data_IF_661598708471
#
_entry.id   IF_661598708471
#
_cell.length_a   1.000
_cell.length_b   1.000
_cell.length_c   1.000
_cell.angle_alpha   90.00
_cell.angle_beta   90.00
_cell.angle_gamma   90.00
#
_symmetry.space_group_name_H-M   'P 1'
#
loop_
_entity.id
_entity.type
_entity.pdbx_description
1 polymer ?
#
# COMPACT_ATOMS: atom_id res chain seq x y z
N UNK A 1 22.18 24.99 14.05
CA UNK A 1 21.26 25.12 12.61
C UNK A 1 21.25 23.79 11.89
N UNK A 2 20.90 22.66 11.68
CA UNK A 2 20.12 21.50 11.20
C UNK A 2 19.01 21.57 11.40
N UNK A 3 18.23 21.76 10.14
CA UNK A 3 17.11 21.88 9.83
C UNK A 3 16.62 19.90 9.58
N UNK A 4 15.94 19.59 10.92
CA UNK A 4 15.31 18.01 11.02
C UNK A 4 13.89 18.28 10.55
N UNK A 5 14.24 18.55 9.15
CA UNK A 5 13.11 18.20 7.89
C UNK A 5 12.55 16.99 8.00
N UNK A 6 12.02 15.87 9.09
CA UNK A 6 10.67 15.51 8.63
C UNK A 6 9.94 15.49 7.82
N UNK A 7 10.13 15.37 6.41
CA UNK A 7 9.35 15.10 5.00
C UNK A 7 7.99 14.93 5.55
N UNK A 8 7.15 15.46 5.70
CA UNK A 8 5.97 14.79 6.07
C UNK A 8 5.27 14.64 4.63
N UNK A 9 5.35 13.20 4.64
CA UNK A 9 5.57 12.82 2.83
C UNK A 9 3.67 12.68 3.07
N UNK A 10 3.28 13.03 1.57
CA UNK A 10 1.83 12.55 1.92
C UNK A 10 1.64 11.30 1.81
N UNK A 11 1.02 10.45 2.73
CA UNK A 11 0.40 9.04 2.83
C UNK A 11 0.16 8.52 1.50
N UNK A 12 0.09 6.71 1.65
CA UNK A 12 -0.10 6.58 0.35
C UNK A 12 -1.98 6.90 -0.01
N UNK A 13 -2.59 7.32 0.80
CA UNK A 13 -4.21 7.74 0.85
C UNK A 13 -5.22 6.42 1.06
N UNK A 14 -4.97 5.28 1.24
CA UNK A 14 -5.79 4.41 1.67
C UNK A 14 -6.72 4.62 2.34
N UNK A 15 -7.65 4.44 1.99
CA UNK A 15 -9.28 4.46 3.12
C UNK A 15 -10.11 3.28 2.96
N UNK A 16 -9.39 2.12 3.52
CA UNK A 16 -9.96 1.05 3.23
C UNK A 16 -11.62 0.73 4.05
N UNK A 17 -12.27 -0.13 3.83
CA UNK A 17 -13.57 -0.45 4.69
C UNK A 17 -13.43 -1.98 4.07
N UNK A 18 -13.67 -3.13 4.55
CA UNK A 18 -12.92 -4.67 4.47
C UNK A 18 -14.52 -4.92 4.44
N UNK A 19 -15.85 -4.36 4.50
CA UNK A 19 -16.90 -5.19 4.59
C UNK A 19 -17.31 -6.67 3.97
N UNK A 20 -15.80 -7.38 3.44
CA UNK A 20 -16.26 -8.57 3.41
C UNK A 20 -16.12 -9.45 4.58
N UNK A 21 -14.71 -8.54 5.66
CA UNK A 21 -14.01 -9.31 6.22
C UNK A 21 -15.12 -9.18 7.41
N UNK A 22 -16.42 -8.58 7.60
CA UNK A 22 -17.31 -8.90 8.20
C UNK A 22 -18.99 -9.83 8.20
N UNK A 23 -18.59 -10.38 7.03
CA UNK A 23 -18.96 -11.54 7.18
C UNK A 23 -18.92 -12.35 8.20
N UNK A 24 -19.81 -13.68 8.25
CA UNK A 24 -19.71 -14.68 8.96
C UNK A 24 -18.14 -15.40 8.85
N UNK A 25 -17.27 -16.06 9.95
CA UNK A 25 -15.87 -16.71 9.26
C UNK A 25 -16.00 -17.86 8.29
N UNK A 26 -17.21 -18.46 8.61
CA UNK A 26 -17.72 -19.67 7.52
C UNK A 26 -17.03 -19.16 5.97
N UNK A 27 -17.39 -17.52 5.75
CA UNK A 27 -16.71 -17.16 4.71
C UNK A 27 -15.12 -16.94 4.28
N UNK A 28 -14.37 -17.09 5.27
CA UNK A 28 -13.41 -16.46 4.94
C UNK A 28 -12.16 -16.68 5.81
N UNK A 29 -11.14 -17.04 5.52
CA UNK A 29 -9.89 -16.94 6.23
C UNK A 29 -8.97 -16.03 6.14
N UNK A 30 -8.03 -15.88 7.65
CA UNK A 30 -7.21 -14.95 7.22
C UNK A 30 -5.75 -14.79 6.90
N UNK A 31 -5.27 -14.91 6.21
CA UNK A 31 -3.79 -15.44 5.48
C UNK A 31 -3.10 -13.71 5.61
N UNK A 32 -1.92 -14.05 6.22
CA UNK A 32 -0.73 -13.14 5.70
C UNK A 32 0.02 -13.22 4.22
N UNK A 33 0.56 -12.35 3.50
CA UNK A 33 0.80 -12.52 2.27
C UNK A 33 2.39 -12.85 2.30
N UNK A 34 2.54 -13.57 1.45
CA UNK A 34 4.14 -14.84 1.71
C UNK A 34 4.85 -13.60 0.97
N UNK A 35 5.92 -13.04 1.75
CA UNK A 35 7.15 -11.73 1.22
C UNK A 35 7.61 -12.55 -0.06
N UNK A 36 8.34 -11.20 -0.89
CA UNK A 36 9.35 -11.52 -1.81
C UNK A 36 10.64 -11.11 -1.20
N UNK A 37 11.97 -11.46 -1.60
CA UNK A 37 13.31 -10.97 -1.54
C UNK A 37 13.54 -9.46 -1.68
N UNK A 38 13.21 -9.19 -3.23
CA UNK A 38 13.30 -7.94 -4.18
C UNK A 38 12.36 -7.57 -4.35
N UNK A 39 11.74 -6.63 -3.70
CA UNK A 39 10.03 -6.24 -4.68
C UNK A 39 10.69 -5.00 -5.28
N UNK A 40 10.28 -4.95 -6.48
CA UNK A 40 10.33 -3.78 -7.22
C UNK A 40 8.98 -3.75 -8.24
N UNK A 41 8.86 -2.43 -8.68
CA UNK A 41 8.25 -2.00 -9.63
C UNK A 41 8.28 -2.19 -11.36
N UNK A 42 7.30 -2.89 -12.12
CA UNK A 42 7.72 -3.39 -13.40
C UNK A 42 6.68 -2.37 -13.92
N UNK A 43 5.59 -2.43 -13.83
CA UNK A 43 4.70 -1.14 -14.58
C UNK A 43 3.56 -1.04 -13.45
N UNK A 44 3.83 0.40 -13.54
CA UNK A 44 2.66 0.81 -12.15
C UNK A 44 1.56 1.90 -12.95
N UNK A 45 0.49 1.61 -12.74
CA UNK A 45 -0.93 2.05 -13.09
C UNK A 45 -1.10 3.68 -12.51
N UNK A 46 -0.73 4.71 -12.99
CA UNK A 46 -0.51 6.21 -12.25
C UNK A 46 -1.96 6.58 -12.75
N UNK A 47 -2.72 6.58 -13.57
CA UNK A 47 -4.48 6.94 -14.15
C UNK A 47 -5.05 6.06 -12.59
N UNK A 48 -4.95 4.85 -12.67
CA UNK A 48 -5.53 4.64 -12.26
C UNK A 48 -5.75 4.70 -10.40
N UNK A 49 -4.40 4.90 -10.21
CA UNK A 49 -3.69 5.02 -8.88
C UNK A 49 -4.66 6.77 -8.09
N UNK A 50 -4.77 7.44 -9.21
CA UNK A 50 -5.57 9.05 -9.38
C UNK A 50 -6.59 8.34 -9.02
N UNK A 51 -7.45 7.67 -10.17
CA UNK A 51 -8.82 7.70 -10.04
C UNK A 51 -9.67 7.18 -8.62
N UNK A 52 -8.36 6.12 -7.74
CA UNK A 52 -8.65 5.37 -6.38
C UNK A 52 -8.49 6.84 -5.56
N UNK A 53 -8.22 7.77 -5.71
CA UNK A 53 -7.84 8.62 -4.32
C UNK A 53 -6.62 8.20 -3.93
N UNK A 54 -5.55 7.49 -4.53
CA UNK A 54 -4.32 7.18 -3.68
C UNK A 54 -3.28 8.32 -3.91
N UNK A 55 -2.27 8.48 -3.71
CA UNK A 55 -1.16 9.08 -3.95
C UNK A 55 -0.40 8.52 -4.75
N UNK A 56 0.29 8.86 -6.51
CA UNK A 56 1.15 7.65 -6.98
C UNK A 56 2.77 8.15 -6.22
N UNK A 57 3.34 9.10 -6.55
CA UNK A 57 4.45 9.79 -6.04
C UNK A 57 4.90 8.97 -4.65
N UNK A 58 3.91 8.51 -3.19
CA UNK A 58 4.11 7.95 -2.62
C UNK A 58 4.10 6.53 -2.61
N UNK A 59 3.70 5.97 -3.71
CA UNK A 59 3.42 4.66 -3.95
C UNK A 59 4.22 4.20 -5.24
N UNK A 60 4.85 4.84 -6.50
CA UNK A 60 6.09 4.56 -7.06
C UNK A 60 7.41 4.01 -6.46
N UNK A 61 7.52 4.45 -5.31
CA UNK A 61 8.81 4.20 -4.76
C UNK A 61 8.90 2.54 -3.87
N UNK A 62 10.18 2.08 -3.24
CA UNK A 62 10.18 1.30 -2.58
C UNK A 62 8.97 0.46 -1.56
N UNK A 63 8.93 1.36 -0.87
CA UNK A 63 7.39 1.64 0.22
C UNK A 63 5.85 0.81 -0.71
N UNK A 64 6.13 1.38 -1.85
CA UNK A 64 5.17 0.95 -2.61
C UNK A 64 4.88 -0.71 -3.08
N UNK A 65 6.73 -0.51 -3.64
CA UNK A 65 6.88 -1.81 -4.24
C UNK A 65 6.27 -2.52 -2.96
N UNK A 66 6.81 -2.57 -1.72
CA UNK A 66 7.14 -3.30 -0.66
C UNK A 66 5.25 -3.64 -0.41
N UNK A 67 4.70 -2.81 -0.49
CA UNK A 67 2.96 -3.34 -0.30
C UNK A 67 2.77 -3.82 -1.65
N UNK A 68 2.82 -3.86 -2.63
CA UNK A 68 2.06 -4.47 -3.92
C UNK A 68 2.90 -5.91 -4.38
N UNK A 69 3.92 -6.16 -3.60
CA UNK A 69 4.81 -7.41 -3.27
C UNK A 69 3.88 -7.79 -2.16
N UNK A 70 3.16 -7.61 -0.88
CA UNK A 70 2.99 -8.24 0.18
C UNK A 70 4.03 -8.43 1.21
N UNK A 71 4.96 -7.86 1.06
CA UNK A 71 5.93 -7.27 1.97
C UNK A 71 5.85 -6.20 3.07
N UNK A 72 4.49 -5.40 2.93
CA UNK A 72 4.09 -5.16 4.10
C UNK A 72 2.39 -4.82 3.75
N UNK A 73 1.95 -4.57 4.68
CA UNK A 73 0.25 -4.54 4.76
C UNK A 73 0.12 -2.87 4.83
N UNK A 74 -0.71 -2.17 3.72
CA UNK A 74 -1.02 -0.91 3.52
C UNK A 74 -1.80 -0.66 5.50
N UNK A 75 -1.10 0.74 5.44
CA UNK A 75 -2.28 1.47 6.32
C UNK A 75 -3.23 1.82 6.30
#
# INVERSE_FOLDING_TARGET
MTLNNRQNRPGAGWKFENSYAQLPDDFYVRLNPVPVRRPKHVIFNVALAQFLGLNPDALLGDEGAAVFSGNRIPE
#
